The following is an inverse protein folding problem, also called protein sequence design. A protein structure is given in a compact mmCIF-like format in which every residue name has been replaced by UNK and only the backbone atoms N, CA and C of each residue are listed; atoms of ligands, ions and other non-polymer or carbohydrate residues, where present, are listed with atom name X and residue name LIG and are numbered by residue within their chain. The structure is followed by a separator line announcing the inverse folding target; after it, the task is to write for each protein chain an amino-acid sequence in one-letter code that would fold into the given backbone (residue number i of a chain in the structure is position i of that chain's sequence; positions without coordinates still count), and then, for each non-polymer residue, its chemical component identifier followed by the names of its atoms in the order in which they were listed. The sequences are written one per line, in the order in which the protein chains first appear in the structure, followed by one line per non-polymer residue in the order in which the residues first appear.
data_IF_908541727607
#
_entry.id   IF_908541727607
#
_cell.length_a   1.000
_cell.length_b   1.000
_cell.length_c   1.000
_cell.angle_alpha   90.00
_cell.angle_beta   90.00
_cell.angle_gamma   90.00
#
_symmetry.space_group_name_H-M   'P 1'
#
loop_
_entity.id
_entity.type
_entity.pdbx_description
1 polymer ?
#
# COMPACT_ATOMS: atom_id res chain seq x y z
N UNK A 1 11.61 -0.73 -6.78
CA UNK A 1 10.76 -0.49 -6.14
C UNK A 1 10.27 -1.68 -4.60
N UNK A 2 10.16 -0.71 -3.57
CA UNK A 2 10.42 -1.49 -2.11
C UNK A 2 9.18 -1.29 -1.66
N UNK A 3 8.80 -2.91 -0.73
CA UNK A 3 7.69 -3.30 -0.19
C UNK A 3 7.25 -2.37 0.71
N UNK A 4 5.76 -2.09 1.12
CA UNK A 4 5.25 -1.56 2.45
C UNK A 4 3.76 -2.15 2.40
N UNK A 5 4.34 -3.25 3.41
CA UNK A 5 3.03 -4.04 3.80
C UNK A 5 2.65 -3.44 5.00
N UNK A 6 0.90 -3.21 4.54
CA UNK A 6 0.47 -2.89 5.92
C UNK A 6 -0.40 -3.86 6.79
N UNK A 7 -0.48 -5.11 6.37
CA UNK A 7 -1.15 -6.25 7.66
C UNK A 7 -0.85 -6.02 8.46
N UNK A 8 -1.34 -7.23 9.57
CA UNK A 8 -1.00 -6.88 11.03
C UNK A 8 0.22 -7.90 10.91
N UNK A 9 0.44 -8.97 10.15
CA UNK A 9 1.61 -9.89 10.08
C UNK A 9 3.15 -9.37 9.96
N UNK A 10 3.01 -8.28 9.00
CA UNK A 10 3.92 -7.34 8.86
C UNK A 10 4.82 -5.75 9.47
N UNK A 11 3.95 -5.96 10.68
CA UNK A 11 4.55 -4.68 11.77
C UNK A 11 5.88 -5.58 12.14
N UNK A 12 6.92 -5.27 11.60
CA UNK A 12 8.49 -5.38 12.63
C UNK A 12 8.10 -4.75 13.80
N UNK A 13 8.57 -5.31 14.87
CA UNK A 13 8.71 -5.48 15.96
C UNK A 13 9.58 -4.18 16.33
N UNK A 14 10.21 -3.61 15.66
CA UNK A 14 10.66 -2.32 15.97
C UNK A 14 10.29 -1.27 15.65
N UNK A 15 9.38 -1.01 14.82
CA UNK A 15 8.03 -0.22 14.57
C UNK A 15 7.62 0.77 15.63
N UNK A 16 7.23 -0.31 16.55
CA UNK A 16 6.21 0.60 17.24
C UNK A 16 6.69 1.29 18.10
N UNK A 17 6.72 2.75 18.18
CA UNK A 17 6.66 3.37 18.87
C UNK A 17 5.70 5.09 18.76
N UNK A 18 5.05 4.89 19.81
CA UNK A 18 3.87 5.89 19.95
C UNK A 18 3.73 7.42 18.37
N UNK A 19 2.08 7.00 18.73
CA UNK A 19 0.96 8.45 18.09
C UNK A 19 1.12 8.06 16.53
N UNK A 20 0.02 7.07 16.73
CA UNK A 20 -0.51 7.02 15.05
C UNK A 20 0.10 5.63 14.22
N UNK A 21 -1.08 4.79 13.27
CA UNK A 21 -0.06 3.94 12.59
C UNK A 21 0.66 4.88 11.49
N UNK A 22 0.42 5.78 10.91
CA UNK A 22 1.31 6.79 10.33
C UNK A 22 2.91 6.87 10.63
N UNK A 23 2.81 6.88 11.80
CA UNK A 23 4.30 7.08 12.34
C UNK A 23 5.38 5.85 12.17
N UNK A 24 5.23 5.25 12.22
CA UNK A 24 5.84 3.69 12.18
C UNK A 24 5.93 3.67 10.48
N UNK A 25 5.06 3.93 10.02
CA UNK A 25 4.85 3.95 7.83
C UNK A 25 5.55 4.83 7.83
N UNK A 26 6.02 5.96 8.36
CA UNK A 26 6.28 7.38 7.49
C UNK A 26 7.92 6.87 7.93
N UNK A 27 8.53 6.36 9.13
CA UNK A 27 10.29 6.10 9.41
C UNK A 27 10.57 5.22 8.55
N UNK A 28 9.30 3.87 8.08
CA UNK A 28 10.00 2.74 7.62
C UNK A 28 9.98 3.53 5.90
N UNK A 29 9.38 3.81 5.42
CA UNK A 29 9.41 4.36 3.72
C UNK A 29 10.81 5.29 3.79
N UNK A 30 10.72 6.12 4.64
CA UNK A 30 12.08 7.07 5.04
C UNK A 30 13.52 6.10 4.77
N UNK A 31 13.20 5.57 5.61
CA UNK A 31 14.62 4.07 5.42
C UNK A 31 14.73 3.55 4.68
N UNK A 32 13.49 3.28 3.33
CA UNK A 32 13.58 2.81 2.28
C UNK A 32 14.32 3.50 0.80
N UNK A 33 13.51 4.28 1.05
CA UNK A 33 14.27 5.72 0.17
C UNK A 33 15.09 6.22 0.33
N UNK A 34 15.71 6.33 1.84
CA UNK A 34 17.07 6.62 1.84
C UNK A 34 18.01 5.72 1.11
N UNK A 35 17.36 4.18 1.19
CA UNK A 35 18.37 3.15 1.00
C UNK A 35 18.23 2.92 -0.76
N UNK A 36 17.70 3.76 -1.08
CA UNK A 36 17.92 4.30 -2.67
C UNK A 36 16.75 3.50 -3.86
N UNK A 37 15.82 3.40 -2.49
CA UNK A 37 14.26 3.08 -3.68
C UNK A 37 13.36 4.28 -4.25
N UNK A 38 13.44 3.99 -5.50
CA UNK A 38 12.51 5.55 -6.16
C UNK A 38 10.83 4.91 -6.13
N UNK A 39 10.33 3.89 -5.90
CA UNK A 39 8.85 3.32 -5.93
C UNK A 39 8.78 3.20 -4.14
N UNK A 40 7.54 3.43 -3.68
CA UNK A 40 7.42 2.56 -2.35
C UNK A 40 5.77 1.81 -2.93
N UNK A 41 5.64 0.31 -2.73
CA UNK A 41 4.84 -0.17 -2.95
C UNK A 41 3.67 -0.68 -2.06
N UNK A 42 2.72 0.16 -1.64
CA UNK A 42 2.04 -0.32 -0.78
C UNK A 42 0.77 -1.52 -0.71
N UNK A 43 1.02 -2.23 0.00
CA UNK A 43 0.05 -3.65 -0.01
C UNK A 43 -0.78 -3.63 1.21
N UNK A 44 -2.18 -3.37 1.31
CA UNK A 44 -3.20 -3.72 2.13
C UNK A 44 -3.42 -5.06 2.28
N UNK A 45 -3.20 -5.97 1.22
CA UNK A 45 -3.64 -7.53 1.19
C UNK A 45 -2.49 -8.36 1.30
N UNK A 46 -2.42 -9.58 1.76
CA UNK A 46 -1.56 -10.53 1.53
C UNK A 46 -1.84 -11.55 0.66
N UNK A 47 -0.88 -12.04 -0.45
CA UNK A 47 -0.99 -12.85 -1.33
C UNK A 47 -0.30 -13.84 -1.25
N UNK A 48 0.07 -13.96 0.09
CA UNK A 48 1.34 -15.42 0.55
C UNK A 48 -0.16 -16.29 0.58
N UNK A 49 0.77 -17.13 0.10
CA UNK A 49 -0.15 -18.58 0.56
C UNK A 49 -0.46 -18.87 1.74
N UNK A 50 -1.87 -19.34 1.91
CA UNK A 50 -3.00 -19.38 2.77
C UNK A 50 -2.82 -18.36 3.97
N UNK A 51 -2.88 -17.20 3.52
CA UNK A 51 -3.26 -15.86 4.24
C UNK A 51 -4.90 -15.68 4.10
N UNK A 52 -5.55 -15.29 5.37
CA UNK A 52 -6.76 -15.05 5.13
C UNK A 52 -7.04 -14.25 4.43
N UNK A 53 -8.54 -14.19 3.62
CA UNK A 53 -9.02 -13.57 2.90
C UNK A 53 -9.29 -11.97 3.95
N UNK A 54 -9.43 -10.97 3.07
CA UNK A 54 -9.55 -9.49 4.31
C UNK A 54 -10.64 -8.68 3.43
N UNK A 55 -11.81 -8.20 4.06
CA UNK A 55 -12.74 -8.04 3.22
C UNK A 55 -12.35 -6.50 2.66
N UNK A 56 -13.16 -6.00 1.59
CA UNK A 56 -12.35 -4.71 0.68
C UNK A 56 -12.11 -3.32 1.46
N UNK A 57 -13.45 -3.58 2.51
CA UNK A 57 -13.37 -2.29 2.94
C UNK A 57 -12.05 -1.93 4.28
N UNK A 58 -11.88 -3.29 4.69
CA UNK A 58 -10.48 -3.60 5.34
C UNK A 58 -9.55 -2.95 4.83
N UNK A 59 -9.14 -3.38 3.41
CA UNK A 59 -7.90 -3.10 2.42
C UNK A 59 -7.74 -1.90 2.28
N UNK A 60 -9.11 -1.10 1.72
CA UNK A 60 -9.30 0.36 1.69
C UNK A 60 -8.51 1.13 3.36
N UNK A 61 -9.64 0.47 4.19
CA UNK A 61 -9.11 1.38 5.43
C UNK A 61 -7.46 1.52 5.90
N UNK A 62 -6.90 0.38 5.19
CA UNK A 62 -5.25 0.38 5.67
C UNK A 62 -4.34 1.53 4.12
N UNK A 63 -5.00 1.30 2.76
CA UNK A 63 -3.96 1.59 1.81
C UNK A 63 -4.31 3.08 2.01
N UNK A 64 -5.92 3.33 1.74
CA UNK A 64 -6.24 4.54 1.44
C UNK A 64 -5.28 5.87 2.53
N UNK A 65 -5.73 5.59 3.54
CA UNK A 65 -4.77 6.80 4.61
C UNK A 65 -3.80 6.36 4.49
N UNK A 66 -2.75 5.23 4.03
CA UNK A 66 -1.54 5.36 4.07
C UNK A 66 -0.72 6.10 2.99
N UNK A 67 -1.09 5.59 1.69
CA UNK A 67 -0.95 6.35 0.79
C UNK A 67 -0.94 7.86 0.89
N UNK A 68 -2.17 8.39 1.38
CA UNK A 68 -2.56 10.03 1.63
C UNK A 68 -1.17 10.43 2.29
N UNK A 69 -0.43 9.75 3.35
CA UNK A 69 0.21 10.18 4.13
C UNK A 69 1.40 10.02 3.42
N UNK A 70 2.40 8.93 3.46
CA UNK A 70 3.02 8.94 2.54
C UNK A 70 3.28 9.63 0.83
N UNK A 71 2.45 10.42 0.43
CA UNK A 71 2.68 11.30 -0.43
C UNK A 71 2.43 12.44 0.27
N UNK A 72 2.08 12.95 1.71
CA UNK A 72 1.93 13.99 2.63
C UNK A 72 3.72 14.50 2.77
N UNK A 73 4.54 13.29 3.34
CA UNK A 73 5.88 13.22 3.48
C UNK A 73 6.88 13.13 2.81
N UNK A 74 6.26 12.53 1.76
CA UNK A 74 7.52 12.43 0.45
C UNK A 74 6.50 12.57 -0.62
N UNK A 75 6.82 14.01 -1.17
CA UNK A 75 5.94 14.11 -2.68
C UNK A 75 6.91 13.88 -3.75
N UNK A 76 8.14 13.68 -3.53
CA UNK A 76 8.87 13.30 -4.81
C UNK A 76 8.87 11.78 -5.17
N UNK A 77 8.79 10.52 -3.84
CA UNK A 77 8.60 9.43 -4.21
C UNK A 77 7.90 9.29 -4.66
N UNK A 78 7.77 7.97 -5.83
CA UNK A 78 6.57 7.11 -6.52
C UNK A 78 6.01 6.05 -5.65
N UNK A 79 4.67 6.46 -5.58
CA UNK A 79 3.69 5.60 -4.98
C UNK A 79 2.91 4.88 -5.90
N UNK A 80 3.08 3.08 -5.61
CA UNK A 80 2.57 2.03 -5.93
C UNK A 80 1.62 1.09 -5.61
N UNK A 81 -0.03 1.16 -5.83
CA UNK A 81 -0.31 0.46 -4.68
C UNK A 81 -0.43 -1.45 -5.07
N UNK A 82 -0.33 -2.22 -4.49
CA UNK A 82 -0.67 -3.97 -4.82
C UNK A 82 -1.69 -4.07 -4.37
N UNK A 83 -3.05 -4.52 -5.53
CA UNK A 83 -3.97 -4.35 -5.20
C UNK A 83 -4.55 -5.28 -6.26
N UNK A 84 -5.47 -6.12 -5.98
CA UNK A 84 -6.49 -6.71 -7.62
C UNK A 84 -7.92 -6.24 -6.92
N UNK A 85 -7.94 -5.51 -6.55
CA UNK A 85 -9.54 -5.23 -6.14
C UNK A 85 -9.94 -3.99 -7.10
N UNK A 86 -10.62 -3.59 -7.87
CA UNK A 86 -11.22 -2.28 -8.34
C UNK A 86 -10.76 -1.43 -7.53
N UNK A 87 -12.15 -1.52 -6.54
CA UNK A 87 -12.39 -0.34 -5.30
C UNK A 87 -11.00 0.19 -4.88
N UNK A 88 -9.84 -0.78 -4.67
CA UNK A 88 -8.91 -0.02 -4.13
C UNK A 88 -8.00 0.43 -5.26
N UNK A 89 -8.26 0.11 -6.33
CA UNK A 89 -7.18 0.95 -7.42
C UNK A 89 -8.36 1.76 -7.85
N UNK A 90 -9.19 1.98 -7.78
CA UNK A 90 -10.15 3.22 -8.08
C UNK A 90 -9.77 4.37 -7.32
N UNK A 91 -9.70 4.06 -6.01
CA UNK A 91 -9.27 4.66 -4.81
C UNK A 91 -8.30 5.83 -4.84
N UNK A 92 -7.01 4.84 -4.51
CA UNK A 92 -5.78 5.36 -5.03
C UNK A 92 -5.50 6.39 -5.29
N UNK A 93 -5.23 7.07 -6.57
CA UNK A 93 -4.89 8.03 -7.07
C UNK A 93 -5.49 8.94 -6.69
N UNK A 94 -6.85 8.90 -6.00
CA UNK A 94 -7.70 10.24 -5.66
C UNK A 94 -6.48 10.34 -4.00
N UNK A 95 -5.18 9.51 -3.76
CA UNK A 95 -4.75 9.91 -2.53
C UNK A 95 -3.22 10.38 -3.15
N UNK A 96 -3.05 10.28 -4.30
CA UNK A 96 -1.60 10.39 -4.60
C UNK A 96 -1.01 9.11 -5.05
N UNK A 97 -1.60 8.10 -5.42
CA UNK A 97 -0.98 6.66 -5.97
C UNK A 97 -0.42 7.48 -7.38
N UNK A 98 0.61 6.73 -8.08
CA UNK A 98 1.27 7.00 -9.24
C UNK A 98 1.50 6.03 -10.24
N UNK A 99 0.92 4.64 -9.78
CA UNK A 99 1.12 3.05 -9.96
C UNK A 99 0.09 2.06 -9.19
N UNK A 100 -0.94 1.32 -9.85
CA UNK A 100 -1.16 0.24 -9.64
C UNK A 100 -1.10 -1.17 -10.16
N UNK A 101 -0.45 -1.59 -9.28
CA UNK A 101 0.22 -3.23 -9.18
C UNK A 101 -0.58 -4.31 -9.17
N UNK A 102 -1.01 -4.97 -9.94
CA UNK A 102 -2.02 -6.17 -9.87
C UNK A 102 -1.00 -7.71 -10.24
N UNK A 103 -0.62 -8.79 -8.80
CA UNK A 103 -0.24 -9.64 -9.18
C UNK A 103 -1.06 -10.53 -9.81
N UNK A 104 -2.46 -10.64 -9.92
CA UNK A 104 -3.49 -11.85 -11.09
C UNK A 104 -3.64 -11.13 -12.67
N UNK A 105 -2.77 -10.13 -12.69
CA UNK A 105 -2.94 -9.86 -14.23
C UNK A 105 -4.36 -9.57 -14.47
N UNK A 106 -5.07 -8.47 -13.60
CA UNK A 106 -5.99 -8.22 -13.59
C UNK A 106 -7.44 -9.46 -14.25
N UNK A 107 -7.67 -10.21 -13.41
CA UNK A 107 -8.24 -11.58 -13.71
C UNK A 107 -8.85 -11.76 -12.35
N UNK A 108 -8.56 -11.60 -11.42
CA UNK A 108 -9.44 -11.42 -10.10
C UNK A 108 -10.28 -10.51 -10.09
N UNK A 109 -10.63 -9.51 -10.52
CA UNK A 109 -11.70 -8.69 -10.66
C UNK A 109 -12.13 -7.73 -11.94
N UNK A 110 -12.74 -8.38 -12.91
CA UNK A 110 -13.40 -8.12 -13.93
C UNK A 110 -13.22 -6.29 -14.43
N UNK A 111 -13.40 -5.56 -13.16
CA UNK A 111 -13.72 -3.99 -13.15
C UNK A 111 -11.95 -3.58 -12.65
N UNK A 112 -11.48 -3.90 -12.86
CA UNK A 112 -9.78 -3.47 -12.58
C UNK A 112 -9.38 -2.88 -14.08
N UNK A 113 -9.05 -3.60 -15.24
CA UNK A 113 -8.89 -3.04 -15.75
C UNK A 113 -9.87 -1.29 -16.49
N UNK A 114 -11.09 -1.24 -16.14
CA UNK A 114 -11.95 -0.12 -16.17
C UNK A 114 -11.88 0.89 -15.19
N UNK A 115 -10.87 0.25 -14.11
CA UNK A 115 -11.14 1.03 -13.02
C UNK A 115 -9.57 1.98 -12.73
N UNK A 116 -8.72 1.67 -13.76
CA UNK A 116 -7.35 2.65 -13.60
C UNK A 116 -7.14 3.36 -15.01
#
# INVERSE_FOLDING_TARGET
MAILNLTPDSFYAPSRVATGQDAGLLHRAEALLAAGANFLDVGGYSTRPGAPDVPVAEELARVVPAVRALRRAFTEALLSVDTFRAAVARAAPDEGADLITDVTGTTADAAMLPSV
#
